data_IF_557055977120
#
_entry.id   IF_557055977120
#
_cell.length_a   1.000
_cell.length_b   1.000
_cell.length_c   1.000
_cell.angle_alpha   90.00
_cell.angle_beta   90.00
_cell.angle_gamma   90.00
#
_symmetry.space_group_name_H-M   'P 1'
#
loop_
_entity.id
_entity.type
_entity.pdbx_description
1 polymer ?
2 non-polymer ?
3 water ?
#
# COMPACT_ATOMS: atom_id res chain seq x y z
N UNK A 1 5.09 3.22 -5.26
CA UNK A 1 4.95 3.03 -6.73
C UNK A 1 5.15 4.35 -7.50
N UNK A 2 4.85 5.49 -6.87
CA UNK A 2 4.98 6.86 -7.39
C UNK A 2 5.24 7.85 -6.27
N UNK A 3 5.26 9.18 -6.53
CA UNK A 3 5.70 10.17 -5.53
C UNK A 3 4.82 10.31 -4.26
N UNK A 4 3.56 9.89 -4.32
CA UNK A 4 2.66 9.88 -3.13
C UNK A 4 3.07 8.78 -2.17
N UNK A 5 3.36 7.60 -2.71
CA UNK A 5 3.81 6.42 -1.92
C UNK A 5 5.21 6.69 -1.35
N UNK A 6 6.05 7.44 -2.06
CA UNK A 6 7.42 7.82 -1.61
C UNK A 6 7.33 8.67 -0.33
N UNK A 7 6.52 9.71 -0.30
CA UNK A 7 6.33 10.57 0.90
C UNK A 7 5.77 9.71 2.05
N UNK A 8 4.75 8.90 1.78
CA UNK A 8 4.11 8.03 2.79
C UNK A 8 5.15 7.08 3.41
N UNK A 9 5.96 6.43 2.58
CA UNK A 9 6.98 5.46 3.03
C UNK A 9 7.98 6.18 3.95
N UNK A 10 8.40 7.37 3.59
CA UNK A 10 9.38 8.16 4.39
C UNK A 10 8.80 8.46 5.78
N UNK A 11 7.50 8.75 5.87
CA UNK A 11 6.80 8.99 7.17
C UNK A 11 6.75 7.66 7.93
N UNK A 12 6.32 6.56 7.31
CA UNK A 12 6.18 5.28 8.05
C UNK A 12 7.53 4.81 8.60
N UNK A 13 8.61 4.99 7.83
CA UNK A 13 9.94 4.37 8.17
C UNK A 13 10.54 5.08 9.39
N UNK A 14 10.22 6.35 9.66
CA UNK A 14 10.89 7.11 10.74
C UNK A 14 9.91 7.59 11.81
N UNK A 15 8.63 7.76 11.50
CA UNK A 15 7.71 8.47 12.43
C UNK A 15 6.55 7.57 12.88
N UNK A 16 6.66 6.23 12.85
CA UNK A 16 5.53 5.38 13.34
C UNK A 16 6.09 4.34 14.28
N UNK A 17 5.24 3.95 15.21
CA UNK A 17 5.46 2.84 16.14
C UNK A 17 4.17 2.04 16.15
N UNK A 18 4.25 0.83 16.66
CA UNK A 18 3.07 -0.02 16.96
C UNK A 18 2.69 0.23 18.41
N UNK A 19 1.51 0.81 18.64
CA UNK A 19 1.00 1.04 20.01
C UNK A 19 -0.03 -0.05 20.32
N UNK A 20 0.02 -0.59 21.54
CA UNK A 20 -0.96 -1.61 22.01
C UNK A 20 -1.57 -1.13 23.33
N UNK A 21 -2.90 -1.04 23.37
CA UNK A 21 -3.69 -0.73 24.59
C UNK A 21 -4.57 -1.95 24.85
N UNK A 22 -5.45 -1.87 25.84
CA UNK A 22 -6.45 -2.94 26.16
C UNK A 22 -7.49 -3.02 25.04
N UNK A 23 -7.57 -2.02 24.17
CA UNK A 23 -8.57 -1.93 23.07
C UNK A 23 -7.97 -2.40 21.74
N UNK A 24 -6.68 -2.77 21.69
CA UNK A 24 -6.06 -3.41 20.54
C UNK A 24 -4.72 -2.81 20.14
N UNK A 25 -4.25 -3.19 18.95
CA UNK A 25 -3.01 -2.71 18.30
C UNK A 25 -3.34 -1.62 17.28
N UNK A 26 -2.59 -0.50 17.30
CA UNK A 26 -2.81 0.70 16.45
C UNK A 26 -1.49 1.15 15.83
N UNK A 27 -1.54 1.57 14.56
CA UNK A 27 -0.52 2.47 13.99
C UNK A 27 -0.54 3.75 14.83
N UNK A 28 0.61 4.25 15.25
CA UNK A 28 0.71 5.50 16.07
C UNK A 28 1.74 6.41 15.38
N UNK A 29 1.33 7.62 15.06
CA UNK A 29 2.20 8.64 14.44
C UNK A 29 2.97 9.43 15.51
N UNK A 30 4.31 9.36 15.48
CA UNK A 30 5.17 10.22 16.28
C UNK A 30 5.35 11.58 15.59
N UNK A 31 5.18 12.69 16.28
CA UNK A 31 5.12 14.02 15.60
C UNK A 31 6.39 14.84 15.89
N UNK A 32 6.85 14.86 17.13
CA UNK A 32 8.10 15.54 17.57
C UNK A 32 8.42 15.11 18.98
N UNK A 33 9.70 15.20 19.36
CA UNK A 33 10.18 14.86 20.73
C UNK A 33 9.61 13.48 21.10
N UNK A 34 8.82 13.37 22.17
CA UNK A 34 8.28 12.06 22.62
C UNK A 34 6.75 12.13 22.46
N UNK A 35 6.26 13.03 21.59
CA UNK A 35 4.80 13.32 21.44
C UNK A 35 4.29 12.55 20.21
N UNK A 36 3.24 11.74 20.39
CA UNK A 36 2.57 10.99 19.33
C UNK A 36 1.06 11.23 19.40
N UNK A 37 0.33 10.75 18.41
CA UNK A 37 -1.14 10.80 18.32
C UNK A 37 -1.69 9.39 18.09
N UNK A 38 -2.92 9.18 18.54
CA UNK A 38 -3.64 7.88 18.42
C UNK A 38 -5.13 8.19 18.46
N UNK A 39 -6.01 7.38 17.83
CA UNK A 39 -7.45 7.60 18.01
C UNK A 39 -7.85 7.53 19.49
N UNK A 40 -8.70 8.47 19.94
CA UNK A 40 -9.19 8.55 21.34
C UNK A 40 -9.86 7.21 21.74
N UNK A 41 -10.47 6.48 20.80
CA UNK A 41 -11.13 5.17 21.11
C UNK A 41 -10.10 4.08 21.44
N UNK A 42 -8.79 4.29 21.27
CA UNK A 42 -7.74 3.38 21.79
C UNK A 42 -7.72 3.36 23.33
N UNK A 43 -8.31 4.36 24.00
CA UNK A 43 -8.45 4.47 25.48
C UNK A 43 -7.07 4.33 26.16
N UNK A 44 -6.19 5.26 25.88
CA UNK A 44 -4.79 5.24 26.40
C UNK A 44 -4.85 5.39 27.91
N UNK A 45 -4.11 4.56 28.65
CA UNK A 45 -4.04 4.65 30.12
C UNK A 45 -2.70 5.20 30.61
N UNK A 46 -2.30 4.79 31.81
CA UNK A 46 -1.03 5.20 32.47
C UNK A 46 0.15 4.44 31.85
N UNK A 47 -0.13 3.28 31.26
CA UNK A 47 0.90 2.40 30.63
C UNK A 47 0.39 1.99 29.25
N UNK A 48 1.27 2.00 28.27
CA UNK A 48 0.97 1.55 26.89
C UNK A 48 2.14 0.67 26.43
N UNK A 49 1.95 -0.21 25.44
CA UNK A 49 3.05 -0.96 24.78
C UNK A 49 3.43 -0.27 23.47
N UNK A 50 4.72 0.01 23.29
CA UNK A 50 5.30 0.71 22.11
C UNK A 50 6.30 -0.30 21.50
N UNK A 51 5.98 -0.87 20.34
CA UNK A 51 6.84 -1.91 19.71
C UNK A 51 7.13 -3.00 20.74
N UNK A 52 6.10 -3.38 21.51
CA UNK A 52 6.05 -4.50 22.49
C UNK A 52 6.88 -4.24 23.76
N UNK A 53 7.18 -2.97 24.04
CA UNK A 53 7.92 -2.51 25.26
C UNK A 53 6.93 -1.76 26.17
N UNK A 54 6.87 -2.16 27.44
CA UNK A 54 6.06 -1.48 28.46
C UNK A 54 6.58 -0.06 28.62
N UNK A 55 5.70 0.94 28.44
CA UNK A 55 6.07 2.38 28.39
C UNK A 55 5.10 3.22 29.24
N UNK A 56 5.66 4.02 30.14
CA UNK A 56 4.86 4.94 30.98
C UNK A 56 4.34 6.05 30.08
N UNK A 57 3.06 6.37 30.25
CA UNK A 57 2.45 7.56 29.59
C UNK A 57 2.67 8.78 30.50
N UNK A 58 3.40 9.81 30.05
CA UNK A 58 3.72 11.01 30.88
C UNK A 58 2.53 11.95 30.84
N UNK A 59 1.80 11.98 29.72
CA UNK A 59 0.61 12.84 29.55
C UNK A 59 -0.25 12.31 28.40
N UNK A 60 -1.57 12.37 28.52
CA UNK A 60 -2.52 12.03 27.44
C UNK A 60 -3.69 13.01 27.44
N UNK A 61 -3.99 13.60 26.28
CA UNK A 61 -5.06 14.62 26.17
C UNK A 61 -5.95 14.31 24.96
N UNK A 62 -7.21 13.96 25.24
CA UNK A 62 -8.27 13.77 24.23
C UNK A 62 -8.76 15.13 23.76
N UNK A 63 -8.42 15.51 22.54
CA UNK A 63 -8.73 16.87 22.04
C UNK A 63 -10.22 17.01 21.78
N UNK A 64 -10.74 18.20 22.05
CA UNK A 64 -12.14 18.59 21.70
C UNK A 64 -12.09 19.99 21.11
N UNK A 65 -13.00 20.37 20.22
CA UNK A 65 -12.98 21.74 19.65
C UNK A 65 -13.60 22.69 20.68
N UNK A 66 -13.68 23.98 20.36
CA UNK A 66 -14.12 25.00 21.34
C UNK A 66 -15.64 25.00 21.49
N UNK A 67 -16.40 24.19 20.72
CA UNK A 67 -17.81 23.83 21.04
C UNK A 67 -17.88 22.61 21.99
N UNK A 68 -16.76 22.13 22.53
CA UNK A 68 -16.71 20.93 23.41
C UNK A 68 -17.24 19.72 22.61
N UNK A 69 -16.94 19.63 21.31
CA UNK A 69 -17.21 18.42 20.47
C UNK A 69 -15.94 17.56 20.31
N UNK A 70 -16.07 16.26 20.46
CA UNK A 70 -15.00 15.27 20.21
C UNK A 70 -14.26 15.55 18.89
N UNK A 71 -12.92 15.49 18.91
CA UNK A 71 -12.10 15.50 17.66
C UNK A 71 -11.53 14.11 17.36
N UNK A 72 -11.59 13.18 18.30
CA UNK A 72 -11.18 11.74 18.16
C UNK A 72 -9.65 11.61 18.10
N UNK A 73 -8.89 12.65 18.46
CA UNK A 73 -7.40 12.63 18.49
C UNK A 73 -6.99 12.63 19.95
N UNK A 74 -6.15 11.69 20.37
CA UNK A 74 -5.46 11.80 21.67
C UNK A 74 -3.97 12.10 21.41
N UNK A 75 -3.44 13.14 22.06
CA UNK A 75 -1.99 13.48 22.06
C UNK A 75 -1.37 12.81 23.29
N UNK A 76 -0.38 11.98 23.03
CA UNK A 76 0.30 11.19 24.10
C UNK A 76 1.76 11.63 24.19
N UNK A 77 2.23 11.87 25.40
CA UNK A 77 3.69 12.04 25.63
C UNK A 77 4.22 10.75 26.26
N UNK A 78 5.20 10.13 25.62
CA UNK A 78 5.69 8.79 26.00
C UNK A 78 6.97 8.95 26.83
N UNK A 79 7.11 8.17 27.90
CA UNK A 79 8.39 8.07 28.66
C UNK A 79 9.35 7.20 27.85
N UNK A 80 9.78 7.70 26.70
CA UNK A 80 10.65 6.94 25.76
C UNK A 80 12.07 7.53 25.82
N UNK A 81 13.10 6.73 25.50
CA UNK A 81 14.52 7.13 25.58
C UNK A 81 15.01 7.73 24.26
N UNK A 82 14.12 8.01 23.33
CA UNK A 82 14.52 8.44 21.97
C UNK A 82 13.42 9.39 21.48
N UNK A 83 13.79 10.42 20.73
CA UNK A 83 12.84 11.39 20.14
C UNK A 83 12.47 10.97 18.72
N UNK A 84 11.30 11.38 18.27
CA UNK A 84 10.89 11.32 16.85
C UNK A 84 11.56 12.44 16.08
N UNK A 85 11.89 12.16 14.82
CA UNK A 85 12.14 13.24 13.84
C UNK A 85 10.97 14.24 13.92
N UNK A 86 11.24 15.53 13.99
CA UNK A 86 10.20 16.60 14.03
C UNK A 86 9.56 16.72 12.64
N UNK A 87 8.27 16.41 12.49
CA UNK A 87 7.55 16.50 11.19
C UNK A 87 6.43 17.55 11.28
N UNK A 88 6.46 18.44 12.28
CA UNK A 88 5.40 19.48 12.44
C UNK A 88 5.30 20.38 11.19
N UNK A 89 6.41 20.64 10.51
CA UNK A 89 6.38 21.48 9.28
C UNK A 89 5.62 20.78 8.12
N UNK A 90 5.21 19.51 8.24
CA UNK A 90 4.38 18.82 7.21
C UNK A 90 2.89 18.86 7.55
N UNK A 91 2.51 19.48 8.67
CA UNK A 91 1.09 19.52 9.13
C UNK A 91 0.41 20.72 8.46
N UNK A 92 -0.82 20.57 7.93
CA UNK A 92 -1.57 21.71 7.43
C UNK A 92 -1.87 22.72 8.54
N UNK A 93 -2.09 23.97 8.17
CA UNK A 93 -2.50 24.98 9.15
C UNK A 93 -4.02 25.18 9.21
N UNK A 94 -4.75 24.81 8.16
CA UNK A 94 -6.21 25.04 8.06
C UNK A 94 -6.94 23.78 7.60
N UNK A 95 -8.26 23.73 7.86
CA UNK A 95 -9.16 22.69 7.37
C UNK A 95 -9.19 22.78 5.84
N UNK A 96 -9.14 21.67 5.13
CA UNK A 96 -9.06 21.70 3.65
C UNK A 96 -9.47 20.35 3.07
N UNK A 97 -9.76 20.35 1.77
CA UNK A 97 -9.91 19.15 0.92
C UNK A 97 -8.56 18.88 0.21
N UNK A 98 -8.36 17.66 -0.26
CA UNK A 98 -7.07 17.22 -0.84
C UNK A 98 -7.33 16.30 -2.03
N UNK A 99 -6.40 16.29 -2.98
CA UNK A 99 -6.39 15.25 -4.05
C UNK A 99 -5.37 14.16 -3.72
N UNK A 100 -5.70 12.92 -4.08
CA UNK A 100 -4.72 11.84 -4.27
C UNK A 100 -3.95 11.61 -2.97
N UNK A 101 -4.65 11.10 -1.95
CA UNK A 101 -4.06 10.77 -0.65
C UNK A 101 -3.74 9.28 -0.56
N UNK A 102 -2.84 8.93 0.35
CA UNK A 102 -2.44 7.54 0.69
C UNK A 102 -2.71 7.37 2.18
N UNK A 103 -3.28 6.23 2.52
CA UNK A 103 -3.47 5.76 3.91
C UNK A 103 -2.45 4.66 4.14
N UNK A 104 -1.58 4.84 5.15
CA UNK A 104 -0.48 3.89 5.45
C UNK A 104 -0.65 3.30 6.85
N UNK A 105 -0.52 1.98 6.95
CA UNK A 105 -0.77 1.20 8.18
C UNK A 105 0.44 0.32 8.45
N UNK A 106 0.81 0.19 9.70
CA UNK A 106 1.86 -0.77 10.08
C UNK A 106 1.51 -1.36 11.45
N UNK A 107 1.00 -2.60 11.45
CA UNK A 107 0.73 -3.40 12.66
C UNK A 107 1.27 -4.82 12.43
N UNK A 108 1.21 -5.69 13.45
CA UNK A 108 1.45 -7.17 13.38
C UNK A 108 0.61 -7.80 12.27
N UNK A 109 -0.66 -7.43 12.22
CA UNK A 109 -1.70 -7.93 11.29
C UNK A 109 -1.50 -7.35 9.88
N UNK A 110 -1.14 -6.07 9.77
CA UNK A 110 -1.01 -5.34 8.45
C UNK A 110 0.32 -4.59 8.37
N UNK A 111 1.44 -5.33 8.19
CA UNK A 111 2.75 -4.70 8.01
C UNK A 111 2.89 -4.06 6.62
N UNK A 112 3.50 -2.88 6.55
CA UNK A 112 3.92 -2.26 5.27
C UNK A 112 2.74 -2.14 4.31
N UNK A 113 1.59 -1.75 4.83
CA UNK A 113 0.34 -1.60 4.03
C UNK A 113 0.17 -0.14 3.59
N UNK A 114 -0.04 0.09 2.30
CA UNK A 114 -0.24 1.43 1.69
C UNK A 114 -1.46 1.36 0.77
N UNK A 115 -2.40 2.29 0.89
CA UNK A 115 -3.69 2.30 0.14
C UNK A 115 -3.84 3.64 -0.54
N UNK A 116 -3.96 3.69 -1.89
CA UNK A 116 -4.29 4.93 -2.58
C UNK A 116 -5.79 5.18 -2.43
N UNK A 117 -6.19 6.15 -1.62
CA UNK A 117 -7.63 6.36 -1.29
C UNK A 117 -8.26 7.39 -2.21
N UNK A 118 -7.46 8.15 -2.96
CA UNK A 118 -7.97 9.15 -3.92
C UNK A 118 -8.34 10.46 -3.25
N UNK A 119 -9.42 11.09 -3.72
CA UNK A 119 -9.88 12.42 -3.25
C UNK A 119 -10.33 12.37 -1.78
N UNK A 120 -9.94 13.38 -1.01
CA UNK A 120 -10.30 13.52 0.41
C UNK A 120 -11.16 14.78 0.57
N UNK A 121 -12.39 14.60 1.04
CA UNK A 121 -13.37 15.68 1.31
C UNK A 121 -13.25 16.15 2.77
N UNK A 122 -13.33 17.47 2.95
CA UNK A 122 -13.60 18.09 4.27
C UNK A 122 -15.07 17.82 4.58
N UNK A 123 -15.34 16.72 5.24
CA UNK A 123 -16.69 16.18 5.53
C UNK A 123 -17.29 16.98 6.69
N UNK A 124 -16.48 17.24 7.70
CA UNK A 124 -16.91 18.02 8.88
C UNK A 124 -17.54 17.15 9.94
N UNK A 125 -18.88 17.22 10.08
CA UNK A 125 -19.58 16.55 11.20
C UNK A 125 -19.75 15.08 10.84
N UNK A 126 -19.46 14.18 11.80
CA UNK A 126 -19.78 12.73 11.68
C UNK A 126 -20.27 12.19 13.02
N UNK A 127 -21.32 11.37 13.00
CA UNK A 127 -21.73 10.53 14.16
C UNK A 127 -20.89 9.25 14.14
N UNK A 128 -19.78 9.23 14.88
CA UNK A 128 -18.75 8.17 14.81
C UNK A 128 -18.95 7.22 15.99
N UNK A 129 -19.39 5.99 15.75
CA UNK A 129 -19.77 5.04 16.84
C UNK A 129 -20.70 5.69 17.86
N UNK A 130 -21.65 6.52 17.43
CA UNK A 130 -22.62 7.20 18.32
C UNK A 130 -22.11 8.51 18.95
N UNK A 131 -20.86 8.92 18.70
CA UNK A 131 -20.27 10.16 19.29
C UNK A 131 -20.23 11.27 18.24
N UNK A 132 -20.91 12.42 18.44
CA UNK A 132 -20.77 13.59 17.56
C UNK A 132 -19.29 13.99 17.44
N UNK A 133 -18.78 14.12 16.23
CA UNK A 133 -17.32 14.31 15.97
C UNK A 133 -17.17 15.38 14.90
N UNK A 134 -16.19 16.28 15.04
CA UNK A 134 -15.94 17.36 14.06
C UNK A 134 -14.58 17.15 13.36
N UNK A 135 -14.34 17.95 12.34
CA UNK A 135 -13.08 18.00 11.54
C UNK A 135 -12.75 16.64 10.95
N UNK A 136 -13.76 15.96 10.43
CA UNK A 136 -13.60 14.64 9.76
C UNK A 136 -13.30 14.85 8.28
N UNK A 137 -12.31 14.09 7.80
CA UNK A 137 -11.96 13.96 6.38
C UNK A 137 -12.60 12.66 5.89
N UNK A 138 -13.08 12.63 4.64
CA UNK A 138 -13.72 11.40 4.09
C UNK A 138 -13.03 11.02 2.77
N UNK A 139 -12.84 9.71 2.58
CA UNK A 139 -12.35 9.12 1.31
C UNK A 139 -13.21 7.91 0.97
N UNK A 140 -13.41 7.68 -0.32
CA UNK A 140 -14.29 6.59 -0.82
C UNK A 140 -13.46 5.34 -1.00
N UNK A 141 -13.04 4.71 0.10
CA UNK A 141 -12.36 3.39 0.11
C UNK A 141 -12.95 2.53 1.23
N UNK A 142 -13.24 1.24 0.97
CA UNK A 142 -13.78 0.33 1.97
C UNK A 142 -12.73 -0.11 3.00
N UNK A 143 -12.39 0.80 3.90
CA UNK A 143 -11.44 0.57 5.03
C UNK A 143 -12.06 -0.42 6.02
N UNK A 144 -11.22 -1.19 6.72
CA UNK A 144 -11.68 -2.28 7.62
C UNK A 144 -11.00 -2.17 8.98
N UNK A 145 -11.40 -3.01 9.92
CA UNK A 145 -10.79 -3.15 11.26
C UNK A 145 -9.29 -3.46 11.11
N UNK A 146 -8.46 -2.84 11.95
CA UNK A 146 -7.00 -2.98 11.94
C UNK A 146 -6.27 -1.77 11.36
N UNK A 147 -7.01 -0.86 10.73
CA UNK A 147 -6.44 0.29 9.98
C UNK A 147 -6.53 1.60 10.79
N UNK A 148 -7.23 1.59 11.93
CA UNK A 148 -7.38 2.80 12.80
C UNK A 148 -6.00 3.25 13.29
N UNK A 149 -5.73 4.56 13.22
CA UNK A 149 -4.42 5.14 13.54
C UNK A 149 -3.59 5.29 12.27
N UNK A 150 -4.05 4.67 11.16
CA UNK A 150 -3.34 4.76 9.88
C UNK A 150 -3.08 6.19 9.49
N UNK A 151 -1.93 6.45 8.87
CA UNK A 151 -1.53 7.84 8.55
C UNK A 151 -2.06 8.21 7.17
N UNK A 152 -2.73 9.35 7.07
CA UNK A 152 -3.19 9.92 5.77
C UNK A 152 -2.25 11.05 5.35
N UNK A 153 -1.65 10.89 4.17
CA UNK A 153 -0.70 11.84 3.56
C UNK A 153 -1.09 12.19 2.13
N UNK A 154 -0.68 13.36 1.69
CA UNK A 154 -0.47 13.71 0.27
C UNK A 154 1.03 13.91 0.06
N UNK A 155 1.50 14.18 -1.16
CA UNK A 155 2.91 14.63 -1.36
C UNK A 155 3.12 15.91 -0.53
N UNK A 156 4.03 15.88 0.41
CA UNK A 156 4.44 17.02 1.21
C UNK A 156 3.58 17.25 2.44
N UNK A 157 2.45 16.56 2.65
CA UNK A 157 1.59 16.85 3.85
C UNK A 157 1.10 15.60 4.59
N UNK A 158 1.13 15.65 5.92
CA UNK A 158 0.51 14.65 6.84
C UNK A 158 -0.80 15.29 7.29
N UNK A 159 -1.94 14.79 6.82
CA UNK A 159 -3.22 15.53 6.94
C UNK A 159 -4.16 14.92 7.98
N UNK A 160 -3.95 13.67 8.44
CA UNK A 160 -4.94 13.05 9.35
C UNK A 160 -4.58 11.64 9.75
N UNK A 161 -5.39 11.06 10.65
CA UNK A 161 -5.23 9.66 11.12
C UNK A 161 -6.61 9.01 11.01
N UNK A 162 -6.64 7.82 10.42
CA UNK A 162 -7.86 7.02 10.15
C UNK A 162 -8.55 6.72 11.47
N UNK A 163 -9.88 6.97 11.58
CA UNK A 163 -10.58 6.71 12.88
C UNK A 163 -11.84 5.87 12.69
N UNK A 164 -12.26 5.57 11.45
CA UNK A 164 -13.47 4.75 11.23
C UNK A 164 -13.89 4.62 9.78
N UNK A 165 -14.97 3.89 9.56
CA UNK A 165 -15.53 3.65 8.21
C UNK A 165 -16.94 3.10 8.32
N UNK A 166 -17.68 3.07 7.21
CA UNK A 166 -19.08 2.58 7.18
C UNK A 166 -19.20 1.41 6.18
N UNK A 167 -18.07 0.80 5.82
CA UNK A 167 -18.00 -0.32 4.86
C UNK A 167 -17.75 0.13 3.43
N UNK A 168 -18.15 1.36 3.05
CA UNK A 168 -17.95 1.93 1.69
C UNK A 168 -16.99 3.15 1.73
N UNK A 169 -17.07 3.94 2.79
CA UNK A 169 -16.18 5.12 2.99
C UNK A 169 -15.28 4.91 4.22
N UNK A 170 -14.15 5.64 4.25
CA UNK A 170 -13.29 5.74 5.44
C UNK A 170 -13.23 7.19 5.91
N UNK A 171 -12.94 7.37 7.19
CA UNK A 171 -13.00 8.66 7.90
C UNK A 171 -11.68 8.84 8.69
N UNK A 172 -11.10 10.03 8.58
CA UNK A 172 -9.88 10.39 9.33
C UNK A 172 -10.14 11.66 10.15
N UNK A 173 -9.49 11.79 11.29
CA UNK A 173 -9.52 13.05 12.06
C UNK A 173 -8.40 13.93 11.50
N UNK A 174 -8.64 15.20 11.29
CA UNK A 174 -7.62 16.15 10.78
C UNK A 174 -6.48 16.29 11.77
N UNK A 175 -5.27 16.41 11.25
CA UNK A 175 -4.13 16.92 12.04
C UNK A 175 -3.90 18.36 11.58
N UNK A 176 -3.77 19.25 12.55
CA UNK A 176 -3.47 20.67 12.33
C UNK A 176 -2.20 21.04 13.12
N UNK A 177 -1.40 21.92 12.54
CA UNK A 177 -0.15 22.45 13.14
C UNK A 177 -0.44 22.99 14.56
N UNK A 178 -1.58 23.67 14.75
CA UNK A 178 -1.91 24.36 16.03
C UNK A 178 -2.14 23.34 17.15
N UNK A 179 -2.31 22.05 16.86
CA UNK A 179 -2.43 21.05 17.95
C UNK A 179 -1.07 20.84 18.65
N UNK A 180 0.06 21.19 18.03
CA UNK A 180 1.40 20.73 18.46
C UNK A 180 2.41 21.86 18.65
N UNK A 181 1.92 23.07 18.93
CA UNK A 181 2.75 24.23 19.36
C UNK A 181 3.15 23.99 20.82
N UNK A 182 4.44 24.16 21.15
CA UNK A 182 5.02 23.86 22.48
C UNK A 182 5.33 25.18 23.21
N UNK B 2 -4.93 -11.16 6.51
CA UNK B 2 -3.80 -11.90 7.15
C UNK B 2 -3.43 -13.18 6.40
N UNK B 3 -4.40 -14.07 6.07
CA UNK B 3 -4.13 -15.21 5.18
C UNK B 3 -3.70 -14.65 3.82
N UNK B 4 -4.40 -13.59 3.38
CA UNK B 4 -4.07 -12.82 2.16
C UNK B 4 -2.72 -12.14 2.25
N UNK B 5 -2.43 -11.47 3.39
CA UNK B 5 -1.14 -10.76 3.61
C UNK B 5 -0.01 -11.78 3.80
N UNK B 6 -0.26 -12.88 4.51
CA UNK B 6 0.73 -13.98 4.66
C UNK B 6 1.09 -14.52 3.27
N UNK B 7 0.08 -14.79 2.43
CA UNK B 7 0.29 -15.34 1.07
C UNK B 7 1.11 -14.35 0.24
N UNK B 8 0.72 -13.07 0.24
CA UNK B 8 1.40 -12.00 -0.53
C UNK B 8 2.86 -11.88 -0.09
N UNK B 9 3.13 -11.97 1.22
CA UNK B 9 4.52 -11.91 1.77
C UNK B 9 5.34 -13.14 1.34
N UNK B 10 4.74 -14.33 1.40
CA UNK B 10 5.40 -15.60 1.03
C UNK B 10 5.82 -15.57 -0.45
N UNK B 11 4.97 -15.03 -1.32
CA UNK B 11 5.30 -14.87 -2.77
C UNK B 11 6.37 -13.79 -2.93
N UNK B 12 6.25 -12.66 -2.24
CA UNK B 12 7.27 -11.58 -2.26
C UNK B 12 8.65 -12.15 -1.90
N UNK B 13 8.74 -12.81 -0.75
CA UNK B 13 10.04 -13.25 -0.16
C UNK B 13 10.77 -14.25 -1.05
N UNK B 14 10.10 -15.26 -1.60
CA UNK B 14 10.81 -16.33 -2.36
C UNK B 14 10.72 -16.13 -3.89
N UNK B 15 9.75 -15.39 -4.42
CA UNK B 15 9.44 -15.41 -5.88
C UNK B 15 9.51 -14.02 -6.53
N UNK B 16 9.88 -12.98 -5.80
CA UNK B 16 9.93 -11.62 -6.38
C UNK B 16 11.38 -11.11 -6.36
N UNK B 17 11.89 -10.64 -7.51
CA UNK B 17 13.23 -10.03 -7.61
C UNK B 17 13.09 -8.64 -8.24
N UNK B 18 14.13 -7.80 -8.11
CA UNK B 18 14.22 -6.48 -8.79
C UNK B 18 14.91 -6.68 -10.13
N UNK B 19 14.22 -6.34 -11.22
CA UNK B 19 14.73 -6.47 -12.60
C UNK B 19 14.98 -5.08 -13.11
N UNK B 20 16.13 -4.82 -13.71
CA UNK B 20 16.43 -3.49 -14.27
C UNK B 20 16.77 -3.64 -15.76
N UNK B 21 16.01 -2.97 -16.60
CA UNK B 21 16.23 -2.88 -18.07
C UNK B 21 16.72 -1.46 -18.39
N UNK B 22 16.90 -1.15 -19.68
CA UNK B 22 17.20 0.22 -20.15
C UNK B 22 16.16 1.20 -19.57
N UNK B 23 14.94 0.75 -19.26
CA UNK B 23 13.84 1.68 -18.87
C UNK B 23 13.82 1.94 -17.35
N UNK B 24 14.53 1.17 -16.55
CA UNK B 24 14.58 1.31 -15.08
C UNK B 24 14.22 -0.01 -14.36
N UNK B 25 13.67 0.12 -13.15
CA UNK B 25 13.46 -1.01 -12.23
C UNK B 25 12.01 -1.47 -12.33
N UNK B 26 11.83 -2.79 -12.33
CA UNK B 26 10.50 -3.44 -12.39
C UNK B 26 10.46 -4.55 -11.35
N UNK B 27 9.33 -4.67 -10.65
CA UNK B 27 9.03 -5.86 -9.83
C UNK B 27 8.89 -7.06 -10.78
N UNK B 28 9.71 -8.08 -10.62
CA UNK B 28 9.68 -9.27 -11.51
C UNK B 28 9.24 -10.48 -10.68
N UNK B 29 8.30 -11.27 -11.21
CA UNK B 29 7.90 -12.56 -10.60
C UNK B 29 8.65 -13.75 -11.25
N UNK B 30 9.37 -14.51 -10.45
CA UNK B 30 9.93 -15.82 -10.88
C UNK B 30 8.88 -16.89 -10.65
N UNK B 31 8.66 -17.74 -11.66
CA UNK B 31 7.52 -18.69 -11.67
C UNK B 31 8.02 -20.12 -11.40
N UNK B 32 9.07 -20.54 -12.10
CA UNK B 32 9.71 -21.87 -11.91
C UNK B 32 11.08 -21.86 -12.60
N UNK B 33 12.00 -22.74 -12.19
CA UNK B 33 13.32 -22.90 -12.85
C UNK B 33 13.95 -21.51 -13.02
N UNK B 34 14.31 -21.13 -14.25
CA UNK B 34 14.89 -19.78 -14.47
C UNK B 34 13.90 -18.93 -15.28
N UNK B 35 12.62 -19.23 -15.15
CA UNK B 35 11.53 -18.59 -15.96
C UNK B 35 10.86 -17.53 -15.07
N UNK B 36 10.89 -16.27 -15.48
CA UNK B 36 10.23 -15.12 -14.82
C UNK B 36 9.33 -14.36 -15.81
N UNK B 37 8.49 -13.49 -15.26
CA UNK B 37 7.58 -12.62 -16.06
C UNK B 37 7.75 -11.16 -15.65
N UNK B 38 7.58 -10.30 -16.64
CA UNK B 38 7.74 -8.83 -16.51
C UNK B 38 6.81 -8.20 -17.55
N UNK B 39 6.28 -6.99 -17.32
CA UNK B 39 5.50 -6.30 -18.35
C UNK B 39 6.28 -6.06 -19.65
N UNK B 40 5.58 -6.23 -20.79
CA UNK B 40 6.22 -6.12 -22.11
C UNK B 40 6.86 -4.72 -22.24
N UNK B 41 6.23 -3.68 -21.70
CA UNK B 41 6.72 -2.27 -21.78
C UNK B 41 8.07 -2.09 -21.07
N UNK B 42 8.59 -3.09 -20.33
CA UNK B 42 9.95 -3.00 -19.74
C UNK B 42 11.06 -3.06 -20.81
N UNK B 43 10.77 -3.48 -22.04
CA UNK B 43 11.78 -3.55 -23.14
C UNK B 43 13.00 -4.40 -22.72
N UNK B 44 12.75 -5.66 -22.40
CA UNK B 44 13.83 -6.60 -22.02
C UNK B 44 14.78 -6.77 -23.21
N UNK B 45 16.08 -6.69 -22.94
CA UNK B 45 17.13 -6.78 -23.97
C UNK B 45 17.83 -8.11 -23.91
N UNK B 46 19.11 -8.13 -24.30
CA UNK B 46 19.97 -9.35 -24.24
C UNK B 46 20.46 -9.51 -22.80
N UNK B 47 20.58 -8.40 -22.07
CA UNK B 47 21.15 -8.37 -20.70
C UNK B 47 20.13 -7.67 -19.81
N UNK B 48 19.96 -8.17 -18.60
CA UNK B 48 19.12 -7.57 -17.54
C UNK B 48 19.87 -7.64 -16.20
N UNK B 49 19.59 -6.71 -15.30
CA UNK B 49 20.08 -6.73 -13.91
C UNK B 49 18.98 -7.34 -13.01
N UNK B 50 19.36 -8.37 -12.26
CA UNK B 50 18.50 -9.13 -11.31
C UNK B 50 19.07 -8.89 -9.91
N UNK B 51 18.41 -8.06 -9.09
CA UNK B 51 18.94 -7.65 -7.76
C UNK B 51 20.37 -7.10 -7.94
N UNK B 52 20.58 -6.26 -8.94
CA UNK B 52 21.85 -5.53 -9.22
C UNK B 52 22.94 -6.44 -9.78
N UNK B 53 22.64 -7.70 -10.10
CA UNK B 53 23.59 -8.62 -10.80
C UNK B 53 23.31 -8.65 -12.33
N UNK B 54 24.31 -8.31 -13.14
CA UNK B 54 24.30 -8.49 -14.63
C UNK B 54 23.97 -9.95 -15.00
N UNK B 55 22.92 -10.15 -15.79
CA UNK B 55 22.34 -11.49 -16.11
C UNK B 55 22.02 -11.55 -17.60
N UNK B 56 22.50 -12.59 -18.28
CA UNK B 56 22.18 -12.83 -19.70
C UNK B 56 20.71 -13.27 -19.76
N UNK B 57 19.91 -12.65 -20.63
CA UNK B 57 18.55 -13.19 -20.94
C UNK B 57 18.64 -14.20 -22.11
N UNK B 58 18.42 -15.48 -21.83
CA UNK B 58 18.55 -16.57 -22.83
C UNK B 58 17.39 -16.52 -23.83
N UNK B 59 16.18 -16.16 -23.36
CA UNK B 59 14.98 -16.11 -24.21
C UNK B 59 14.02 -15.05 -23.64
N UNK B 60 13.36 -14.30 -24.51
CA UNK B 60 12.27 -13.37 -24.13
C UNK B 60 11.13 -13.57 -25.14
N UNK B 61 9.94 -13.86 -24.63
CA UNK B 61 8.71 -14.02 -25.45
C UNK B 61 7.67 -12.97 -25.04
N UNK B 62 7.32 -12.07 -25.96
CA UNK B 62 6.23 -11.08 -25.75
C UNK B 62 4.92 -11.80 -26.06
N UNK B 63 4.17 -12.19 -25.02
CA UNK B 63 3.01 -13.10 -25.20
C UNK B 63 1.90 -12.43 -26.05
N UNK B 64 1.32 -13.22 -26.94
CA UNK B 64 0.10 -12.86 -27.71
C UNK B 64 -0.85 -14.06 -27.67
N UNK B 65 -2.17 -13.83 -27.67
CA UNK B 65 -3.16 -14.93 -27.63
C UNK B 65 -3.42 -15.44 -29.05
N UNK B 66 -4.33 -16.40 -29.22
CA UNK B 66 -4.58 -17.07 -30.52
C UNK B 66 -5.36 -16.17 -31.48
N UNK B 67 -5.90 -15.03 -31.02
CA UNK B 67 -6.45 -13.98 -31.91
C UNK B 67 -5.31 -13.09 -32.44
N UNK B 68 -4.06 -13.39 -32.08
CA UNK B 68 -2.86 -12.57 -32.39
C UNK B 68 -3.02 -11.18 -31.75
N UNK B 69 -3.50 -11.13 -30.52
CA UNK B 69 -3.59 -9.86 -29.75
C UNK B 69 -2.57 -9.89 -28.59
N UNK B 70 -1.98 -8.73 -28.33
CA UNK B 70 -1.05 -8.46 -27.21
C UNK B 70 -1.69 -8.89 -25.88
N UNK B 71 -0.89 -9.52 -25.01
CA UNK B 71 -1.24 -9.83 -23.59
C UNK B 71 -0.43 -8.98 -22.61
N UNK B 72 0.58 -8.24 -23.08
CA UNK B 72 1.43 -7.29 -22.31
C UNK B 72 2.29 -8.00 -21.24
N UNK B 73 2.47 -9.30 -21.35
CA UNK B 73 3.36 -10.12 -20.48
C UNK B 73 4.53 -10.57 -21.33
N UNK B 74 5.76 -10.42 -20.83
CA UNK B 74 6.95 -11.05 -21.44
C UNK B 74 7.43 -12.16 -20.51
N UNK B 75 7.60 -13.37 -21.03
CA UNK B 75 8.26 -14.49 -20.31
C UNK B 75 9.75 -14.48 -20.61
N UNK B 76 10.61 -14.49 -19.60
CA UNK B 76 12.08 -14.48 -19.83
C UNK B 76 12.68 -15.76 -19.25
N UNK B 77 13.74 -16.26 -19.90
CA UNK B 77 14.59 -17.36 -19.40
C UNK B 77 15.95 -16.77 -19.03
N UNK B 78 16.34 -16.88 -17.76
CA UNK B 78 17.51 -16.18 -17.18
C UNK B 78 18.71 -17.14 -17.06
N UNK B 79 19.90 -16.70 -17.49
CA UNK B 79 21.19 -17.38 -17.23
C UNK B 79 21.66 -17.10 -15.79
N UNK B 80 21.12 -17.83 -14.81
CA UNK B 80 21.52 -17.73 -13.37
C UNK B 80 21.41 -19.12 -12.71
N UNK B 81 22.23 -19.35 -11.69
CA UNK B 81 22.30 -20.65 -10.96
C UNK B 81 21.04 -20.83 -10.13
N UNK B 82 20.60 -19.81 -9.40
CA UNK B 82 19.42 -19.99 -8.52
C UNK B 82 18.22 -20.40 -9.36
N UNK B 83 17.42 -21.28 -8.78
CA UNK B 83 16.15 -21.78 -9.34
C UNK B 83 15.03 -21.11 -8.53
N UNK B 84 13.98 -20.63 -9.19
CA UNK B 84 12.80 -20.08 -8.49
C UNK B 84 12.00 -21.24 -7.89
N UNK B 85 11.52 -21.07 -6.67
CA UNK B 85 10.47 -21.94 -6.06
C UNK B 85 9.28 -22.04 -7.03
N UNK B 86 8.89 -23.25 -7.43
CA UNK B 86 7.80 -23.48 -8.41
C UNK B 86 6.48 -23.02 -7.79
N UNK B 87 5.78 -22.08 -8.43
CA UNK B 87 4.47 -21.55 -7.95
C UNK B 87 3.40 -21.70 -9.03
N UNK B 88 3.63 -22.57 -10.01
CA UNK B 88 2.63 -22.86 -11.10
C UNK B 88 1.30 -23.33 -10.53
N UNK B 89 1.31 -24.07 -9.41
CA UNK B 89 0.07 -24.62 -8.81
C UNK B 89 -0.75 -23.47 -8.22
N UNK B 90 -0.20 -22.26 -8.12
CA UNK B 90 -0.95 -21.09 -7.61
C UNK B 90 -1.57 -20.25 -8.75
N UNK B 91 -1.31 -20.59 -10.00
CA UNK B 91 -1.82 -19.81 -11.17
C UNK B 91 -3.23 -20.28 -11.50
N UNK B 92 -4.16 -19.36 -11.75
CA UNK B 92 -5.50 -19.74 -12.22
C UNK B 92 -5.47 -20.50 -13.55
N UNK B 93 -6.41 -21.45 -13.70
CA UNK B 93 -6.60 -22.23 -14.96
C UNK B 93 -7.39 -21.40 -15.97
N UNK B 94 -8.34 -20.59 -15.48
CA UNK B 94 -9.27 -19.81 -16.34
C UNK B 94 -9.35 -18.36 -15.85
N UNK B 95 -9.92 -17.49 -16.69
CA UNK B 95 -10.15 -16.06 -16.38
C UNK B 95 -11.29 -15.98 -15.35
N UNK B 96 -11.24 -15.00 -14.45
CA UNK B 96 -12.21 -14.88 -13.33
C UNK B 96 -12.12 -13.46 -12.75
N UNK B 97 -13.10 -13.10 -11.93
CA UNK B 97 -13.08 -11.90 -11.06
C UNK B 97 -12.66 -12.39 -9.67
N UNK B 98 -12.29 -11.47 -8.80
CA UNK B 98 -11.65 -11.78 -7.49
C UNK B 98 -11.96 -10.66 -6.49
N UNK B 99 -11.88 -10.97 -5.20
CA UNK B 99 -12.10 -9.99 -4.11
C UNK B 99 -10.87 -9.93 -3.20
N UNK B 100 -10.69 -8.79 -2.50
CA UNK B 100 -9.69 -8.61 -1.41
C UNK B 100 -8.28 -8.85 -1.96
N UNK B 101 -8.00 -8.40 -3.18
CA UNK B 101 -6.70 -8.60 -3.85
C UNK B 101 -5.65 -7.65 -3.23
N UNK B 102 -4.40 -8.07 -3.25
CA UNK B 102 -3.23 -7.24 -2.82
C UNK B 102 -2.23 -7.20 -3.97
N UNK B 103 -1.70 -6.00 -4.22
CA UNK B 103 -0.65 -5.71 -5.21
C UNK B 103 0.63 -5.50 -4.40
N UNK B 104 1.66 -6.31 -4.70
CA UNK B 104 2.94 -6.34 -3.95
C UNK B 104 4.08 -5.77 -4.82
N UNK B 105 4.70 -4.68 -4.34
CA UNK B 105 5.72 -3.88 -5.10
C UNK B 105 7.08 -4.13 -4.48
N UNK B 106 8.10 -4.32 -5.30
CA UNK B 106 9.47 -4.51 -4.76
C UNK B 106 10.49 -3.90 -5.72
N UNK B 107 10.99 -2.70 -5.37
CA UNK B 107 12.12 -2.06 -6.11
C UNK B 107 13.11 -1.47 -5.10
N UNK B 108 14.23 -0.94 -5.57
CA UNK B 108 15.22 -0.23 -4.70
C UNK B 108 14.54 0.91 -3.94
N UNK B 109 13.62 1.59 -4.60
CA UNK B 109 12.90 2.78 -4.07
C UNK B 109 11.74 2.36 -3.17
N UNK B 110 11.12 1.20 -3.46
CA UNK B 110 9.89 0.71 -2.77
C UNK B 110 10.08 -0.76 -2.40
N UNK B 111 10.92 -1.05 -1.39
CA UNK B 111 11.13 -2.42 -0.95
C UNK B 111 9.91 -2.85 -0.13
N UNK B 112 9.42 -4.07 -0.34
CA UNK B 112 8.41 -4.66 0.57
C UNK B 112 7.20 -3.75 0.78
N UNK B 113 6.52 -3.28 -0.27
CA UNK B 113 5.28 -2.46 -0.17
C UNK B 113 4.05 -3.29 -0.61
N UNK B 114 3.00 -3.33 0.22
CA UNK B 114 1.75 -4.11 -0.03
C UNK B 114 0.58 -3.14 -0.16
N UNK B 115 -0.08 -3.15 -1.32
CA UNK B 115 -1.19 -2.22 -1.63
C UNK B 115 -2.46 -3.03 -1.80
N UNK B 116 -3.35 -3.08 -0.78
CA UNK B 116 -4.66 -3.71 -0.93
C UNK B 116 -5.42 -2.89 -2.00
N UNK B 117 -5.88 -3.56 -3.03
CA UNK B 117 -6.66 -2.92 -4.13
C UNK B 117 -8.14 -3.32 -4.04
N UNK B 118 -8.45 -4.47 -3.41
CA UNK B 118 -9.83 -4.90 -3.13
C UNK B 118 -10.41 -5.66 -4.30
N UNK B 119 -11.51 -5.16 -4.86
CA UNK B 119 -12.28 -5.87 -5.91
C UNK B 119 -11.52 -5.77 -7.25
N UNK B 120 -11.32 -6.91 -7.89
CA UNK B 120 -10.65 -7.08 -9.21
C UNK B 120 -11.68 -7.62 -10.23
N UNK B 121 -11.89 -6.88 -11.31
CA UNK B 121 -12.85 -7.26 -12.40
C UNK B 121 -12.08 -7.83 -13.58
N UNK B 122 -12.57 -8.92 -14.15
CA UNK B 122 -12.18 -9.37 -15.51
C UNK B 122 -12.69 -8.33 -16.52
N UNK B 123 -11.86 -7.38 -16.88
CA UNK B 123 -12.23 -6.20 -17.71
C UNK B 123 -12.19 -6.64 -19.18
N UNK B 124 -11.23 -7.49 -19.54
CA UNK B 124 -11.05 -8.03 -20.91
C UNK B 124 -10.20 -7.13 -21.78
N UNK B 125 -10.85 -6.43 -22.72
CA UNK B 125 -10.19 -5.68 -23.81
C UNK B 125 -9.77 -4.31 -23.27
N UNK B 126 -8.55 -3.88 -23.57
CA UNK B 126 -8.09 -2.51 -23.21
C UNK B 126 -7.20 -1.99 -24.34
N UNK B 127 -7.45 -0.78 -24.77
CA UNK B 127 -6.46 -0.05 -25.60
C UNK B 127 -5.36 0.51 -24.69
N UNK B 128 -4.22 -0.16 -24.62
CA UNK B 128 -3.13 0.22 -23.70
C UNK B 128 -2.00 0.94 -24.45
N UNK B 129 -1.93 2.27 -24.30
CA UNK B 129 -0.95 3.12 -25.00
C UNK B 129 -1.04 2.93 -26.50
N UNK B 130 -2.25 2.77 -27.02
CA UNK B 130 -2.47 2.61 -28.47
C UNK B 130 -2.46 1.16 -28.94
N UNK B 131 -2.07 0.20 -28.08
CA UNK B 131 -2.02 -1.24 -28.44
C UNK B 131 -3.23 -2.00 -27.87
N UNK B 132 -4.04 -2.60 -28.76
CA UNK B 132 -5.14 -3.47 -28.33
C UNK B 132 -4.59 -4.64 -27.49
N UNK B 133 -5.17 -4.85 -26.32
CA UNK B 133 -4.66 -5.81 -25.29
C UNK B 133 -5.84 -6.62 -24.76
N UNK B 134 -5.62 -7.94 -24.59
CA UNK B 134 -6.62 -8.86 -23.99
C UNK B 134 -6.25 -9.26 -22.55
N UNK B 135 -7.25 -9.85 -21.89
CA UNK B 135 -7.17 -10.49 -20.56
C UNK B 135 -6.66 -9.51 -19.49
N UNK B 136 -7.19 -8.30 -19.51
CA UNK B 136 -6.89 -7.27 -18.48
C UNK B 136 -7.82 -7.47 -17.28
N UNK B 137 -7.22 -7.47 -16.10
CA UNK B 137 -7.91 -7.33 -14.80
C UNK B 137 -7.92 -5.85 -14.39
N UNK B 138 -9.00 -5.34 -13.80
CA UNK B 138 -9.12 -3.92 -13.41
C UNK B 138 -9.45 -3.80 -11.90
N UNK B 139 -8.85 -2.82 -11.25
CA UNK B 139 -9.11 -2.46 -9.83
C UNK B 139 -9.06 -0.95 -9.69
N UNK B 140 -9.73 -0.41 -8.68
CA UNK B 140 -9.60 1.01 -8.34
C UNK B 140 -8.13 1.30 -8.03
N UNK B 141 -7.63 2.43 -8.49
CA UNK B 141 -6.23 2.85 -8.28
C UNK B 141 -6.16 4.34 -8.55
N UNK B 142 -6.74 5.16 -7.66
CA UNK B 142 -6.91 6.59 -7.94
C UNK B 142 -5.62 7.35 -7.63
N UNK B 143 -4.57 7.04 -8.39
CA UNK B 143 -3.25 7.74 -8.33
C UNK B 143 -2.55 7.57 -9.69
N UNK B 144 -1.50 8.33 -9.95
CA UNK B 144 -0.67 8.15 -11.15
C UNK B 144 0.60 7.41 -10.70
N UNK B 145 0.56 6.08 -10.78
CA UNK B 145 1.69 5.19 -10.46
C UNK B 145 2.69 5.20 -11.63
N UNK B 146 3.97 5.01 -11.30
CA UNK B 146 5.05 4.80 -12.28
C UNK B 146 5.01 3.41 -12.89
N UNK B 147 6.07 3.02 -13.57
CA UNK B 147 6.10 1.84 -14.47
C UNK B 147 6.42 0.54 -13.72
N UNK B 148 6.89 0.59 -12.47
CA UNK B 148 7.60 -0.54 -11.81
C UNK B 148 6.65 -1.75 -11.63
N UNK B 149 5.36 -1.48 -11.55
CA UNK B 149 4.31 -2.52 -11.45
C UNK B 149 4.44 -3.36 -10.18
N UNK B 150 3.98 -4.62 -10.21
CA UNK B 150 3.95 -5.50 -9.03
C UNK B 150 3.05 -6.70 -9.21
N UNK B 151 3.01 -7.57 -8.23
CA UNK B 151 2.34 -8.88 -8.34
C UNK B 151 0.99 -8.78 -7.64
N UNK B 152 -0.06 -9.24 -8.31
CA UNK B 152 -1.44 -9.23 -7.74
C UNK B 152 -1.74 -10.64 -7.25
N UNK B 153 -2.11 -10.75 -5.97
CA UNK B 153 -2.49 -12.05 -5.33
C UNK B 153 -3.85 -11.93 -4.64
N UNK B 154 -4.46 -13.09 -4.41
CA UNK B 154 -5.52 -13.31 -3.38
C UNK B 154 -5.08 -14.47 -2.50
N UNK B 155 -5.75 -14.68 -1.37
CA UNK B 155 -5.47 -15.82 -0.46
C UNK B 155 -5.56 -17.12 -1.28
N UNK B 156 -4.43 -17.57 -1.81
CA UNK B 156 -4.28 -18.87 -2.50
C UNK B 156 -3.87 -18.76 -3.95
N UNK B 157 -3.94 -17.57 -4.58
CA UNK B 157 -3.78 -17.45 -6.07
C UNK B 157 -2.88 -16.26 -6.44
N UNK B 158 -1.96 -16.47 -7.39
CA UNK B 158 -1.16 -15.38 -8.03
C UNK B 158 -1.85 -15.06 -9.37
N UNK B 159 -2.60 -13.97 -9.44
CA UNK B 159 -3.62 -13.78 -10.53
C UNK B 159 -3.11 -12.86 -11.64
N UNK B 160 -2.07 -12.07 -11.43
CA UNK B 160 -1.64 -11.11 -12.45
C UNK B 160 -0.45 -10.27 -12.05
N UNK B 161 0.07 -9.53 -13.03
CA UNK B 161 1.11 -8.48 -12.83
C UNK B 161 0.57 -7.14 -13.36
N UNK B 162 0.79 -6.08 -12.60
CA UNK B 162 0.34 -4.71 -12.90
C UNK B 162 1.05 -4.20 -14.16
N UNK B 163 0.30 -3.71 -15.15
CA UNK B 163 0.89 -3.25 -16.44
C UNK B 163 0.58 -1.78 -16.75
N UNK B 164 -0.36 -1.14 -16.06
CA UNK B 164 -0.64 0.29 -16.32
C UNK B 164 -1.85 0.79 -15.54
N UNK B 165 -2.33 1.96 -15.91
CA UNK B 165 -3.50 2.57 -15.25
C UNK B 165 -3.81 3.92 -15.87
N UNK B 166 -4.97 4.49 -15.53
CA UNK B 166 -5.47 5.73 -16.19
C UNK B 166 -5.73 6.83 -15.14
N UNK B 167 -5.09 6.75 -13.96
CA UNK B 167 -5.26 7.74 -12.88
C UNK B 167 -6.48 7.50 -11.99
N UNK B 168 -7.44 6.68 -12.44
CA UNK B 168 -8.64 6.27 -11.67
C UNK B 168 -8.66 4.75 -11.47
N UNK B 169 -8.21 3.99 -12.47
CA UNK B 169 -8.25 2.51 -12.43
C UNK B 169 -6.84 1.97 -12.67
N UNK B 170 -6.55 0.79 -12.13
CA UNK B 170 -5.29 0.09 -12.33
C UNK B 170 -5.54 -1.18 -13.14
N UNK B 171 -4.58 -1.58 -13.95
CA UNK B 171 -4.75 -2.73 -14.88
C UNK B 171 -3.62 -3.72 -14.69
N UNK B 172 -3.97 -5.00 -14.62
CA UNK B 172 -3.02 -6.10 -14.52
C UNK B 172 -3.30 -7.06 -15.68
N UNK B 173 -2.23 -7.65 -16.20
CA UNK B 173 -2.33 -8.77 -17.16
C UNK B 173 -2.53 -10.05 -16.37
N UNK B 174 -3.45 -10.89 -16.82
CA UNK B 174 -3.76 -12.18 -16.16
C UNK B 174 -2.56 -13.10 -16.30
N UNK B 175 -2.27 -13.87 -15.25
CA UNK B 175 -1.38 -15.03 -15.37
C UNK B 175 -2.27 -16.27 -15.38
N UNK B 176 -2.04 -17.16 -16.34
CA UNK B 176 -2.78 -18.41 -16.49
C UNK B 176 -1.79 -19.57 -16.45
N UNK B 177 -2.24 -20.71 -15.92
CA UNK B 177 -1.41 -21.94 -15.82
C UNK B 177 -0.91 -22.34 -17.21
N UNK B 178 -1.73 -22.12 -18.24
CA UNK B 178 -1.41 -22.59 -19.62
C UNK B 178 -0.19 -21.86 -20.20
N UNK B 179 0.20 -20.71 -19.63
CA UNK B 179 1.35 -19.92 -20.15
C UNK B 179 2.69 -20.58 -19.85
N UNK B 180 2.73 -21.53 -18.91
CA UNK B 180 3.99 -22.10 -18.38
C UNK B 180 4.07 -23.63 -18.54
N UNK B 181 3.06 -24.27 -19.11
CA UNK B 181 3.05 -25.75 -19.35
C UNK B 181 3.90 -26.10 -20.58
X LIG C 1 -6.27 -7.66 4.16
X LIG C 1 -6.75 -4.21 3.58
X LIG C 1 -6.64 -5.33 3.43
X LIG C 1 -6.50 -6.74 3.17
X LIG C 1 -6.58 -7.39 1.97
X LIG C 1 -6.39 -8.72 2.23
X LIG C 1 -6.20 -8.83 3.55
#
# INVERSE_FOLDING_TARGET
>A
MGPGFDFAQAIMKKNTVIARTEKGEFTMLGVYDRVAVIPTHASVGEIIYINDVETRVLDACALRDLTDTNLEITIVKLDRNQKFRDIRHFLPRCEDDYNDAVLSVHTSKFPNMYIPVGQVTNYGFLNLGGTPTHRILMYNFPTRAGQCGGVVTTTGKVIGIHVGGNGAQGFAAMLLHSYFTD
>B
MGPGFDFAQAIMKKNTVIARTEKGEFTMLGVYDRVAVIPTHASVGEIIYINDVETRVLDACALRDLTDTNLEITIVKLDRNQKFRDIRHFLPRCEDDYNDAVLSVHTSKFPNMYIPVGQVTNYGFLNLGGTPTHRILMYNFPTRAGQCGGVVTTTGKVIGIHVGGNGAQGFAAMLLHSYFTD
>C hetero
1 W3M N1 N C C1 C3 N2 C2
#
